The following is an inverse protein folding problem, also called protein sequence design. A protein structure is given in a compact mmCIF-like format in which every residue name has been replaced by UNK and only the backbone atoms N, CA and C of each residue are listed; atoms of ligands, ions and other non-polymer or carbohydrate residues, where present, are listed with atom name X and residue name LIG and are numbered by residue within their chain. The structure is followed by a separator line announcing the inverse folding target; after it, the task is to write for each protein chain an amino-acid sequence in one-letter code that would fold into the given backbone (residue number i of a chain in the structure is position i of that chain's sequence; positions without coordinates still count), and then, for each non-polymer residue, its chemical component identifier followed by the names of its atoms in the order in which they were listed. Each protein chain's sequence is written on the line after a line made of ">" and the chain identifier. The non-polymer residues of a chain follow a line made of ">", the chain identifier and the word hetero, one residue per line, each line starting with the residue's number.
data_IF_149234630031
#
_entry.id   IF_149234630031
#
_cell.length_a   1.000
_cell.length_b   1.000
_cell.length_c   1.000
_cell.angle_alpha   90.00
_cell.angle_beta   90.00
_cell.angle_gamma   90.00
#
_symmetry.space_group_name_H-M   'P 1'
#
loop_
_entity.id
_entity.type
_entity.pdbx_description
1 polymer ?
#
# COMPACT_ATOMS: atom_id res chain seq x y z
N UNK A 1 -32.47 -10.74 -11.42
CA UNK A 1 -32.22 -9.48 -11.53
C UNK A 1 -30.88 -9.12 -11.61
N UNK A 2 -29.92 -9.74 -12.86
CA UNK A 2 -28.66 -9.79 -12.85
C UNK A 2 -28.03 -8.35 -12.48
N UNK A 3 -27.70 -7.85 -11.49
CA UNK A 3 -26.81 -6.95 -11.15
C UNK A 3 -25.85 -6.64 -12.17
N UNK A 4 -25.45 -6.13 -13.34
CA UNK A 4 -24.64 -5.58 -14.50
C UNK A 4 -23.49 -4.78 -13.60
N UNK A 5 -22.36 -5.05 -12.99
CA UNK A 5 -21.65 -4.78 -12.34
C UNK A 5 -20.68 -4.42 -13.62
N UNK A 6 -20.71 -2.95 -13.75
CA UNK A 6 -19.94 -1.85 -14.70
C UNK A 6 -18.34 -2.72 -14.62
N UNK A 7 -17.75 -3.07 -15.57
CA UNK A 7 -16.42 -3.76 -15.67
C UNK A 7 -15.10 -1.98 -15.10
N UNK A 8 -13.99 -2.75 -13.46
CA UNK A 8 -13.31 -1.81 -13.64
C UNK A 8 -12.50 -1.18 -14.34
N UNK A 9 -11.93 -1.97 -16.03
CA UNK A 9 -10.91 -1.33 -16.90
C UNK A 9 -11.99 -2.02 -17.92
N UNK A 10 -11.80 -1.49 -19.03
CA UNK A 10 -12.12 -1.75 -20.46
C UNK A 10 -11.75 -1.17 -21.27
N UNK A 11 -10.96 -1.96 -22.66
CA UNK A 11 -10.25 -1.45 -23.87
C UNK A 11 -9.93 0.09 -23.99
N UNK A 12 -11.31 0.41 -23.87
CA UNK A 12 -11.67 1.64 -24.16
C UNK A 12 -10.59 2.76 -23.23
N UNK A 13 -10.68 2.21 -21.95
CA UNK A 13 -9.42 2.96 -20.75
C UNK A 13 -8.08 2.60 -20.77
N UNK A 14 -7.75 2.26 -22.19
CA UNK A 14 -6.26 1.70 -22.06
C UNK A 14 -5.44 2.49 -22.89
N UNK A 15 -4.48 3.34 -22.81
CA UNK A 15 -3.67 4.16 -23.81
C UNK A 15 -2.19 3.21 -24.06
N UNK A 16 -1.87 2.54 -24.79
CA UNK A 16 -0.40 2.05 -25.60
C UNK A 16 -0.02 3.62 -26.04
N UNK A 17 1.27 3.17 -25.75
CA UNK A 17 2.42 4.14 -26.03
C UNK A 17 1.96 5.88 -26.63
N UNK A 18 1.30 6.03 -25.50
CA UNK A 18 0.92 6.94 -25.09
C UNK A 18 1.75 8.34 -25.25
N UNK A 19 2.20 9.06 -25.64
CA UNK A 19 3.00 10.31 -26.01
C UNK A 19 2.17 11.39 -25.37
N UNK A 20 2.34 12.08 -24.12
CA UNK A 20 2.04 13.07 -23.28
C UNK A 20 3.01 13.79 -23.62
N UNK A 21 2.91 15.27 -23.86
CA UNK A 21 4.05 16.27 -24.12
C UNK A 21 3.49 16.84 -22.41
N UNK A 22 4.34 16.91 -21.40
CA UNK A 22 4.32 17.54 -20.07
C UNK A 22 4.38 17.06 -18.99
N UNK A 23 3.92 17.21 -17.68
CA UNK A 23 4.15 16.71 -16.36
C UNK A 23 3.13 16.16 -16.40
N UNK A 24 3.14 15.30 -14.44
CA UNK A 24 1.53 14.53 -14.30
C UNK A 24 0.66 15.22 -14.73
N UNK A 25 0.33 16.35 -14.15
CA UNK A 25 -0.84 16.52 -14.82
C UNK A 25 -1.63 16.49 -15.84
N UNK A 26 -1.00 16.21 -17.40
CA UNK A 26 -0.92 16.13 -18.79
C UNK A 26 -1.48 14.88 -18.87
N UNK A 27 -0.56 13.83 -18.04
CA UNK A 27 -1.05 12.49 -17.68
C UNK A 27 -2.28 12.33 -17.50
N UNK A 28 -2.43 12.88 -16.38
CA UNK A 28 -3.89 12.38 -15.28
C UNK A 28 -4.99 13.59 -16.05
N UNK A 29 -4.84 14.19 -16.91
CA UNK A 29 -5.58 14.99 -17.63
C UNK A 29 -5.82 14.25 -18.60
N UNK A 30 -5.13 13.72 -19.18
CA UNK A 30 -4.98 12.15 -20.50
C UNK A 30 -5.85 11.44 -20.05
N UNK A 31 -6.04 10.68 -19.33
CA UNK A 31 -6.34 9.62 -18.46
C UNK A 31 -7.88 10.20 -17.91
N UNK A 32 -8.15 10.99 -17.43
CA UNK A 32 -9.47 11.57 -17.12
C UNK A 32 -10.26 11.88 -18.18
N UNK A 33 -9.58 12.65 -19.24
CA UNK A 33 -10.32 12.21 -21.04
C UNK A 33 -10.70 10.96 -21.50
N UNK A 34 -9.97 10.30 -21.39
CA UNK A 34 -10.51 9.13 -21.54
C UNK A 34 -11.45 8.14 -20.58
N UNK A 35 -11.58 8.72 -19.61
CA UNK A 35 -12.37 7.96 -18.81
C UNK A 35 -13.97 8.82 -19.08
N UNK A 36 -13.89 10.07 -19.23
CA UNK A 36 -15.14 10.38 -19.96
C UNK A 36 -15.57 10.07 -21.40
N UNK A 37 -14.45 10.33 -21.87
CA UNK A 37 -15.25 9.56 -23.49
C UNK A 37 -15.68 8.45 -23.22
N UNK A 38 -14.92 7.64 -21.79
CA UNK A 38 -16.07 6.08 -21.86
C UNK A 38 -17.21 6.19 -21.07
N UNK A 39 -17.74 7.36 -21.04
CA UNK A 39 -18.66 7.58 -19.87
C UNK A 39 -18.48 6.86 -18.34
N UNK A 40 -17.36 7.29 -17.94
CA UNK A 40 -17.14 6.99 -16.41
C UNK A 40 -17.03 8.25 -15.46
N UNK A 41 -16.90 9.14 -15.97
CA UNK A 41 -17.08 10.43 -15.25
C UNK A 41 -18.43 11.60 -16.26
N UNK A 42 -18.71 11.91 -14.77
CA UNK A 42 -19.67 13.30 -15.26
C UNK A 42 -19.43 14.46 -15.09
N UNK A 43 -17.87 14.88 -14.66
CA UNK A 43 -17.32 16.04 -14.95
C UNK A 43 -16.15 15.31 -14.83
N UNK A 44 -15.38 16.03 -16.32
CA UNK A 44 -13.64 15.71 -15.87
C UNK A 44 -12.97 16.13 -15.40
N UNK A 45 -13.40 18.19 -15.57
CA UNK A 45 -12.27 18.69 -14.61
C UNK A 45 -12.47 18.52 -13.14
N UNK A 46 -13.20 18.56 -13.11
CA UNK A 46 -13.65 18.37 -11.56
C UNK A 46 -13.06 16.46 -10.88
N UNK A 47 -13.01 15.82 -11.96
CA UNK A 47 -12.18 14.73 -11.74
C UNK A 47 -10.77 14.85 -11.45
N UNK A 48 -10.50 15.68 -12.43
CA UNK A 48 -8.75 15.90 -12.72
C UNK A 48 -8.25 16.45 -11.51
N UNK A 49 -9.11 17.54 -10.85
CA UNK A 49 -9.20 18.25 -9.79
C UNK A 49 -8.56 17.93 -8.64
N UNK A 50 -9.75 16.91 -8.32
CA UNK A 50 -9.55 15.67 -7.51
C UNK A 50 -8.49 14.97 -7.40
N UNK A 51 -8.61 14.47 -9.06
CA UNK A 51 -7.10 13.62 -8.68
C UNK A 51 -5.75 14.39 -8.34
N UNK A 52 -5.29 15.33 -8.69
CA UNK A 52 -4.39 17.02 -8.68
C UNK A 52 -3.96 17.02 -7.11
N UNK A 53 -5.59 17.35 -6.61
CA UNK A 53 -5.77 17.42 -5.25
C UNK A 53 -4.80 16.56 -4.26
N UNK A 54 -5.21 14.99 -4.60
CA UNK A 54 -4.49 14.04 -4.13
C UNK A 54 -2.54 14.04 -4.13
N UNK A 55 -2.79 14.02 -5.33
CA UNK A 55 -1.27 13.70 -5.78
C UNK A 55 -0.55 15.10 -5.14
N UNK A 56 -1.21 16.27 -5.08
CA UNK A 56 -0.57 17.28 -4.12
C UNK A 56 0.17 16.42 -2.63
N UNK A 57 -0.53 16.10 -2.15
CA UNK A 57 -0.39 15.83 -0.98
C UNK A 57 0.95 14.27 -0.28
N UNK A 58 0.81 14.14 -1.68
CA UNK A 58 1.59 12.64 -1.80
C UNK A 58 1.93 12.10 -3.34
N UNK A 59 3.32 12.42 -3.25
CA UNK A 59 3.70 11.46 -4.85
C UNK A 59 3.15 9.97 -4.72
N UNK A 60 2.97 9.71 -6.02
CA UNK A 60 2.18 8.78 -6.76
C UNK A 60 3.49 7.78 -7.20
N UNK A 61 4.13 8.39 -7.73
CA UNK A 61 5.47 7.58 -7.99
C UNK A 61 5.67 6.24 -7.13
N UNK A 62 5.95 5.27 -7.55
CA UNK A 62 6.45 4.31 -7.30
C UNK A 62 7.76 3.17 -7.74
N UNK A 63 8.38 2.47 -7.18
CA UNK A 63 10.09 2.22 -7.81
C UNK A 63 9.31 0.96 -8.78
N UNK A 64 10.12 1.20 -10.03
CA UNK A 64 9.71 0.15 -10.59
C UNK A 64 9.23 0.83 -12.23
N UNK A 65 9.27 2.42 -12.04
CA UNK A 65 8.74 3.07 -13.44
C UNK A 65 7.18 2.72 -13.24
N UNK A 66 6.48 3.38 -12.09
CA UNK A 66 4.97 2.99 -12.15
C UNK A 66 4.96 3.91 -11.27
N UNK A 67 3.25 4.48 -11.71
CA UNK A 67 2.47 5.89 -11.31
C UNK A 67 0.90 5.20 -10.97
N UNK A 68 0.46 5.74 -9.94
CA UNK A 68 -1.07 5.38 -9.55
C UNK A 68 -1.43 6.44 -8.85
N UNK A 69 -2.18 7.84 -9.59
CA UNK A 69 -2.53 8.48 -9.12
C UNK A 69 -4.26 7.85 -9.02
N UNK A 70 -4.93 8.54 -7.85
CA UNK A 70 -5.60 8.29 -7.39
C UNK A 70 -6.60 9.36 -6.42
N UNK A 71 -7.71 8.97 -6.61
CA UNK A 71 -9.04 10.03 -6.05
C UNK A 71 -10.05 9.34 -5.73
N UNK A 72 -10.94 9.89 -4.80
CA UNK A 72 -12.01 9.32 -4.32
C UNK A 72 -13.21 11.06 -4.57
N UNK A 73 -13.95 10.99 -5.56
CA UNK A 73 -15.09 11.98 -6.03
C UNK A 73 -16.13 11.35 -6.47
N UNK A 74 -17.31 12.58 -6.35
CA UNK A 74 -18.42 12.60 -6.61
C UNK A 74 -18.81 12.30 -8.10
N UNK A 75 -17.53 12.62 -8.81
CA UNK A 75 -17.77 13.20 -10.59
C UNK A 75 -17.72 11.26 -10.90
N UNK A 76 -17.43 10.23 -10.51
CA UNK A 76 -17.52 8.88 -10.82
C UNK A 76 -18.68 8.36 -9.89
N UNK A 77 -19.19 7.13 -10.76
CA UNK A 77 -20.40 6.19 -9.95
C UNK A 77 -19.83 5.24 -9.67
N UNK A 78 -19.18 4.69 -10.34
CA UNK A 78 -18.61 3.35 -10.40
C UNK A 78 -16.50 3.65 -10.31
N UNK A 79 -16.31 2.39 -9.47
CA UNK A 79 -15.04 2.32 -9.58
C UNK A 79 -14.32 2.18 -11.32
N UNK A 80 -12.96 2.69 -11.62
CA UNK A 80 -12.98 2.98 -12.23
C UNK A 80 -11.19 2.73 -12.65
N UNK A 81 -10.57 2.03 -13.44
CA UNK A 81 -9.30 2.55 -13.41
C UNK A 81 -8.88 2.85 -15.01
N UNK A 82 -8.02 3.71 -15.28
CA UNK A 82 -7.63 4.67 -16.65
C UNK A 82 -6.10 3.68 -16.55
N UNK A 83 -5.60 3.00 -17.54
CA UNK A 83 -4.25 2.91 -17.66
C UNK A 83 -3.45 3.70 -18.79
N UNK A 84 -2.28 4.00 -18.56
CA UNK A 84 -1.21 4.03 -19.96
C UNK A 84 -0.30 3.94 -20.32
N UNK A 85 0.63 2.96 -21.24
CA UNK A 85 2.02 3.05 -21.03
C UNK A 85 2.70 4.65 -21.82
N UNK A 86 3.55 5.47 -21.03
CA UNK A 86 3.87 6.49 -21.41
C UNK A 86 4.91 6.20 -22.17
N UNK A 87 5.28 7.15 -23.38
CA UNK A 87 6.88 7.21 -24.28
C UNK A 87 6.60 8.94 -24.48
N UNK A 88 7.70 9.62 -23.94
CA UNK A 88 8.29 9.24 -22.52
C UNK A 88 7.97 8.89 -21.39
N UNK A 89 8.87 8.28 -20.31
CA UNK A 89 8.02 8.24 -19.11
C UNK A 89 7.78 9.74 -18.33
N UNK A 90 7.05 9.71 -17.17
CA UNK A 90 6.63 11.23 -16.94
C UNK A 90 7.34 11.00 -15.60
N UNK A 91 7.71 12.04 -14.79
CA UNK A 91 8.09 12.33 -13.10
C UNK A 91 6.43 12.16 -12.58
N UNK A 92 6.73 11.13 -11.90
CA UNK A 92 5.79 11.02 -10.59
C UNK A 92 6.39 11.29 -9.21
N UNK A 93 7.01 11.71 -8.74
CA UNK A 93 8.08 11.67 -7.62
C UNK A 93 8.38 10.28 -7.55
N UNK A 94 8.83 9.52 -8.22
CA UNK A 94 9.31 8.17 -7.40
C UNK A 94 11.38 8.25 -7.29
N UNK A 95 11.27 7.65 -6.31
CA UNK A 95 12.78 7.63 -6.17
C UNK A 95 13.81 7.18 -7.43
N UNK A 96 13.66 6.30 -8.33
CA UNK A 96 14.40 5.66 -9.13
C UNK A 96 13.77 6.14 -10.80
N UNK A 97 13.12 7.26 -10.67
CA UNK A 97 13.02 7.54 -12.17
C UNK A 97 11.56 8.27 -12.55
N UNK A 98 11.52 8.20 -13.64
CA UNK A 98 10.22 8.63 -14.19
C UNK A 98 9.37 7.47 -14.26
N UNK A 99 8.12 7.73 -14.57
CA UNK A 99 7.26 6.06 -14.65
C UNK A 99 6.58 6.33 -15.81
N UNK A 100 6.74 4.84 -16.90
CA UNK A 100 6.77 4.55 -18.42
C UNK A 100 5.07 3.88 -17.70
N UNK A 101 4.18 3.27 -16.74
CA UNK A 101 3.22 2.94 -16.34
C UNK A 101 2.48 4.06 -15.97
N UNK A 102 1.66 4.22 -15.97
CA UNK A 102 0.40 5.22 -15.35
C UNK A 102 -1.11 4.62 -15.09
N UNK A 103 -1.52 4.62 -13.52
CA UNK A 103 -2.75 4.03 -13.42
C UNK A 103 -3.56 4.81 -12.59
N UNK A 104 -4.66 5.73 -13.52
CA UNK A 104 -5.67 6.19 -12.74
C UNK A 104 -6.62 5.91 -12.18
N UNK A 105 -6.70 5.63 -10.89
CA UNK A 105 -7.68 5.14 -9.87
C UNK A 105 -8.61 5.59 -9.52
N UNK A 106 -9.97 5.68 -10.19
CA UNK A 106 -10.79 7.05 -9.85
C UNK A 106 -12.19 6.09 -8.95
N UNK A 107 -12.48 6.71 -7.82
CA UNK A 107 -13.64 5.99 -6.98
C UNK A 107 -14.62 7.02 -6.54
N UNK A 108 -15.99 6.26 -6.49
CA UNK A 108 -16.92 6.96 -5.99
C UNK A 108 -17.13 7.53 -4.52
N UNK A 109 -17.10 9.03 -3.79
CA UNK A 109 -17.26 8.87 -2.40
C UNK A 109 -17.43 7.81 -1.52
N UNK A 110 -18.59 7.54 -2.22
CA UNK A 110 -19.35 6.51 -1.10
C UNK A 110 -18.92 4.96 -1.87
N UNK A 111 -17.84 4.91 -2.18
CA UNK A 111 -17.52 3.53 -2.44
C UNK A 111 -17.12 2.74 -1.50
N UNK A 112 -17.83 1.65 -1.31
CA UNK A 112 -17.75 0.50 0.14
C UNK A 112 -16.30 -0.56 0.01
N UNK A 113 -15.91 -1.42 1.13
CA UNK A 113 -15.29 -2.18 1.20
C UNK A 113 -14.65 -2.89 0.09
N UNK A 114 -15.54 -3.53 -1.21
CA UNK A 114 -15.49 -4.41 -2.35
C UNK A 114 -14.34 -3.51 -3.05
N UNK A 115 -15.04 -1.97 -3.06
CA UNK A 115 -14.08 -0.88 -4.03
C UNK A 115 -12.53 -1.14 -3.27
N UNK A 116 -12.47 -0.92 -1.85
CA UNK A 116 -10.67 -1.19 -1.11
C UNK A 116 -9.97 -2.20 -1.28
N UNK A 117 -10.93 -3.60 -1.52
CA UNK A 117 -10.39 -4.88 -1.93
C UNK A 117 -9.56 -4.87 -3.46
N UNK A 118 -9.94 -4.48 -4.59
CA UNK A 118 -10.00 -4.08 -5.70
C UNK A 118 -8.58 -3.07 -6.19
N UNK A 119 -8.43 -2.28 -5.72
CA UNK A 119 -7.37 -1.03 -5.20
C UNK A 119 -6.25 -1.98 -4.31
N UNK A 120 -6.17 -2.81 -3.47
CA UNK A 120 -4.95 -3.22 -2.78
C UNK A 120 -5.05 -4.75 -3.68
N UNK A 121 -5.82 -5.00 -4.21
CA UNK A 121 -5.23 -6.31 -5.16
C UNK A 121 -4.68 -5.72 -6.29
N UNK A 122 -5.05 -4.67 -7.14
CA UNK A 122 -4.23 -4.02 -8.23
C UNK A 122 -2.51 -3.51 -7.41
N UNK A 123 -2.73 -2.86 -6.43
CA UNK A 123 -1.35 -2.56 -5.51
C UNK A 123 -0.34 -3.70 -5.64
N UNK A 124 -1.19 -5.03 -4.68
CA UNK A 124 -0.24 -6.15 -4.69
C UNK A 124 0.65 -6.35 -5.63
N UNK A 125 -0.17 -6.98 -7.06
CA UNK A 125 0.24 -7.11 -7.95
C UNK A 125 1.56 -6.15 -8.94
N UNK A 126 1.63 -4.74 -8.58
CA UNK A 126 2.54 -3.85 -9.46
C UNK A 126 3.05 -3.82 -8.32
N UNK A 127 3.73 -4.84 -7.48
CA UNK A 127 4.68 -5.29 -6.85
C UNK A 127 5.74 -5.88 -7.61
N UNK A 128 5.29 -6.84 -8.11
CA UNK A 128 5.35 -8.36 -8.74
C UNK A 128 6.18 -7.67 -10.20
N UNK A 129 7.73 -8.33 -10.66
CA UNK A 129 8.42 -7.91 -11.64
C UNK A 129 7.42 -8.21 -12.72
N UNK A 130 7.20 -9.83 -12.64
CA UNK A 130 6.51 -10.41 -13.75
C UNK A 130 5.47 -9.21 -14.14
N UNK A 131 4.42 -9.43 -13.19
CA UNK A 131 3.06 -8.83 -13.78
C UNK A 131 3.55 -7.53 -14.56
N UNK A 132 4.69 -6.60 -13.59
CA UNK A 132 4.53 -4.81 -14.49
C UNK A 132 5.56 -5.53 -15.42
N UNK A 133 6.62 -6.61 -16.15
CA UNK A 133 6.71 -6.37 -17.04
C UNK A 133 5.66 -6.79 -18.69
N UNK A 134 4.35 -7.94 -17.91
CA UNK A 134 3.86 -8.43 -18.64
C UNK A 134 2.76 -6.84 -19.33
N UNK A 135 2.81 -5.96 -18.81
CA UNK A 135 2.26 -4.84 -19.23
C UNK A 135 2.68 -4.33 -19.61
N UNK A 136 4.55 -3.71 -19.27
CA UNK A 136 5.32 -3.01 -20.21
C UNK A 136 5.28 -4.05 -21.59
N UNK A 137 5.12 -4.98 -22.31
CA UNK A 137 5.10 -5.93 -22.90
C UNK A 137 3.85 -6.54 -23.84
N UNK A 138 3.07 -5.54 -22.98
CA UNK A 138 1.48 -6.16 -23.83
C UNK A 138 1.50 -5.54 -24.91
N UNK A 139 0.83 -6.22 -26.21
CA UNK A 139 0.51 -5.95 -27.60
C UNK A 139 -0.63 -5.34 -27.84
N UNK A 140 -1.95 -5.13 -27.01
CA UNK A 140 -2.66 -4.74 -27.44
C UNK A 140 -4.00 -4.71 -25.59
N UNK A 141 -4.95 -3.75 -25.89
CA UNK A 141 -5.55 -2.89 -24.67
C UNK A 141 -5.92 -4.01 -24.21
N UNK A 142 -6.85 -5.30 -24.83
CA UNK A 142 -7.31 -6.43 -24.22
C UNK A 142 -6.39 -6.65 -23.50
N UNK A 143 -5.14 -7.26 -24.12
CA UNK A 143 -4.01 -7.86 -23.22
C UNK A 143 -3.97 -7.07 -21.24
N UNK A 144 -4.07 -5.85 -21.40
CA UNK A 144 -3.96 -5.44 -20.74
C UNK A 144 -5.41 -5.00 -19.73
N UNK A 145 -6.04 -5.81 -20.10
CA UNK A 145 -7.49 -5.72 -19.61
C UNK A 145 -7.26 -6.70 -18.85
N UNK A 146 -6.98 -8.20 -19.75
CA UNK A 146 -6.69 -9.07 -18.89
C UNK A 146 -6.16 -9.39 -18.09
N UNK A 147 -5.05 -8.66 -17.78
CA UNK A 147 -3.86 -9.18 -16.71
C UNK A 147 -4.75 -8.00 -15.95
N UNK A 148 -5.37 -7.30 -16.22
CA UNK A 148 -5.38 -5.92 -14.70
C UNK A 148 -6.82 -6.82 -14.05
N UNK A 149 -7.79 -7.27 -14.70
CA UNK A 149 -9.02 -7.88 -14.36
C UNK A 149 -8.52 -9.30 -14.08
N UNK A 150 -7.17 -10.08 -14.57
CA UNK A 150 -7.14 -11.01 -13.69
C UNK A 150 -6.57 -11.25 -12.08
N UNK A 151 -6.66 -9.72 -11.31
CA UNK A 151 -5.74 -9.36 -10.53
C UNK A 151 -6.54 -8.73 -9.58
N UNK A 152 -7.81 -8.02 -10.26
CA UNK A 152 -8.89 -6.95 -8.75
C UNK A 152 -9.72 -8.19 -9.27
N UNK A 153 -10.31 -8.69 -10.10
CA UNK A 153 -11.33 -10.04 -10.18
C UNK A 153 -10.60 -11.37 -10.33
N UNK A 154 -9.72 -12.03 -9.39
CA UNK A 154 -9.45 -13.53 -9.70
C UNK A 154 -10.66 -14.53 -9.66
N UNK A 155 -10.79 -14.83 -11.23
CA UNK A 155 -12.09 -15.90 -10.84
C UNK A 155 -11.41 -16.86 -9.60
N UNK A 156 -13.03 -17.35 -8.94
CA UNK A 156 -12.75 -17.75 -7.83
C UNK A 156 -11.66 -19.30 -8.03
N UNK A 157 -10.92 -19.42 -7.85
CA UNK A 157 -9.80 -20.72 -7.64
C UNK A 157 -10.80 -21.40 -6.65
N UNK A 158 -11.03 -22.52 -7.40
CA UNK A 158 -11.40 -23.62 -6.77
C UNK A 158 -10.70 -24.15 -5.74
N UNK A 159 -11.19 -23.85 -4.15
CA UNK A 159 -10.39 -23.97 -3.15
C UNK A 159 -9.20 -23.25 -2.53
N UNK A 160 -9.66 -21.75 -2.94
CA UNK A 160 -8.59 -21.10 -1.66
C UNK A 160 -9.59 -20.32 -0.53
N UNK A 161 -9.63 -21.29 0.34
CA UNK A 161 -10.01 -20.76 1.76
C UNK A 161 -9.36 -19.36 2.11
N UNK A 162 -9.86 -18.53 2.97
CA UNK A 162 -9.27 -17.46 3.22
C UNK A 162 -8.11 -18.04 4.28
N UNK A 163 -6.50 -18.07 3.89
CA UNK A 163 -5.43 -18.63 4.35
C UNK A 163 -5.45 -18.23 5.62
N UNK A 164 -6.13 -18.99 6.44
CA UNK A 164 -5.36 -19.15 7.64
C UNK A 164 -3.66 -19.12 7.71
N UNK A 165 -3.26 -18.89 9.31
CA UNK A 165 -1.74 -18.21 9.07
C UNK A 165 -0.90 -20.02 8.30
N UNK A 166 -0.09 -19.61 7.21
CA UNK A 166 0.23 -21.07 6.80
C UNK A 166 0.99 -21.40 7.62
N UNK A 167 1.17 -22.51 8.44
CA UNK A 167 2.25 -23.34 9.53
C UNK A 167 3.04 -23.46 8.08
N UNK A 168 4.15 -22.77 8.26
CA UNK A 168 5.11 -22.98 7.41
C UNK A 168 6.03 -24.88 8.28
N UNK A 169 6.79 -25.82 7.30
CA UNK A 169 7.36 -27.03 7.72
C UNK A 169 8.64 -26.24 8.13
N UNK A 170 8.36 -27.27 9.38
CA UNK A 170 9.36 -26.98 10.50
C UNK A 170 11.14 -27.10 9.74
N UNK A 171 11.95 -26.36 10.64
CA UNK A 171 13.09 -26.51 10.61
C UNK A 171 14.49 -26.15 9.80
N UNK A 172 15.06 -24.98 10.14
CA UNK A 172 16.33 -24.67 10.00
C UNK A 172 16.52 -23.66 10.66
N UNK A 173 17.86 -23.92 11.59
CA UNK A 173 18.08 -23.12 12.65
C UNK A 173 18.15 -21.83 12.98
N UNK A 174 17.44 -21.95 14.25
CA UNK A 174 16.77 -20.05 14.65
C UNK A 174 16.29 -19.40 14.07
N UNK A 175 15.89 -19.24 12.54
CA UNK A 175 15.19 -18.03 11.98
C UNK A 175 14.89 -17.10 13.04
N UNK A 176 14.91 -15.69 13.03
CA UNK A 176 14.20 -14.45 13.88
C UNK A 176 13.01 -14.39 13.18
N UNK A 177 11.97 -13.99 14.39
CA UNK A 177 10.82 -14.07 14.12
C UNK A 177 10.36 -12.55 14.67
N UNK A 178 9.88 -11.78 13.06
CA UNK A 178 9.61 -10.77 13.40
C UNK A 178 8.14 -10.38 12.64
N UNK A 179 7.63 -8.98 13.45
CA UNK A 179 6.14 -8.71 13.05
C UNK A 179 6.37 -7.31 12.75
N UNK A 180 5.36 -7.06 11.51
CA UNK A 180 5.35 -5.83 11.37
C UNK A 180 3.93 -5.22 11.25
N UNK A 181 3.68 -4.13 11.29
CA UNK A 181 2.77 -3.04 11.10
C UNK A 181 2.78 -1.76 10.05
N UNK A 182 1.92 -2.27 9.01
CA UNK A 182 2.22 -0.99 8.30
C UNK A 182 0.59 -0.28 7.96
N UNK A 183 0.83 0.91 7.82
CA UNK A 183 -0.51 2.02 7.94
C UNK A 183 0.31 3.40 7.04
N UNK A 184 -1.19 3.59 6.68
CA UNK A 184 -0.52 5.36 5.13
C UNK A 184 -2.13 6.08 5.89
N UNK A 185 -1.73 7.22 5.62
CA UNK A 185 -3.47 8.01 6.01
C UNK A 185 -4.80 7.40 5.11
N UNK A 186 -4.22 6.90 4.25
CA UNK A 186 -5.33 6.61 3.06
C UNK A 186 -6.29 5.20 3.62
N UNK A 187 -5.03 4.49 3.93
CA UNK A 187 -5.02 2.75 4.40
C UNK A 187 -5.13 2.07 3.08
N UNK A 188 -4.70 2.62 2.00
CA UNK A 188 -5.27 1.91 1.00
C UNK A 188 -3.58 1.19 0.24
N UNK A 189 -3.19 1.75 -0.89
CA UNK A 189 -2.17 1.07 -1.69
C UNK A 189 -0.76 1.12 -0.80
N UNK A 190 -0.34 2.10 -0.06
CA UNK A 190 1.15 2.29 0.48
C UNK A 190 0.92 1.16 1.90
N UNK A 191 0.26 0.74 2.29
CA UNK A 191 -0.16 0.28 3.32
C UNK A 191 0.24 -1.44 2.90
N UNK A 192 -0.72 -1.86 1.52
CA UNK A 192 -0.19 -3.18 1.38
C UNK A 192 0.58 -3.58 0.43
N UNK A 193 0.99 -2.33 -0.15
CA UNK A 193 2.38 -2.43 -1.17
C UNK A 193 3.55 -2.51 -0.14
N UNK A 194 3.89 -1.72 1.32
CA UNK A 194 4.52 -2.21 2.12
C UNK A 194 4.39 -3.42 2.71
N UNK A 195 3.46 -4.24 2.99
CA UNK A 195 3.18 -5.66 3.39
C UNK A 195 3.55 -6.36 2.85
N UNK A 196 3.46 -6.40 1.56
CA UNK A 196 3.95 -7.05 0.40
C UNK A 196 5.89 -7.05 0.12
N UNK A 197 6.14 -5.90 0.49
CA UNK A 197 7.66 -5.88 0.10
C UNK A 197 8.15 -6.40 1.39
N UNK A 198 7.86 -5.61 2.12
CA UNK A 198 8.23 -6.60 3.98
C UNK A 198 7.87 -8.22 3.72
N UNK A 199 7.27 -8.64 3.26
CA UNK A 199 6.90 -10.29 3.20
C UNK A 199 8.04 -10.92 2.40
N UNK A 200 7.89 -10.18 1.09
CA UNK A 200 8.67 -10.36 0.03
C UNK A 200 10.49 -10.47 0.63
N UNK A 201 10.57 -9.41 1.03
CA UNK A 201 12.62 -9.51 1.83
C UNK A 201 12.46 -10.23 2.93
N UNK A 202 11.41 -10.50 3.49
CA UNK A 202 11.84 -11.39 4.90
C UNK A 202 11.96 -12.68 3.83
N UNK A 203 11.40 -13.43 3.42
CA UNK A 203 11.52 -14.93 2.56
C UNK A 203 12.82 -15.36 2.08
N UNK A 204 13.42 -13.81 1.30
CA UNK A 204 14.56 -13.72 0.97
C UNK A 204 15.98 -13.76 1.45
N UNK A 205 15.31 -13.15 2.76
CA UNK A 205 16.65 -13.23 4.08
C UNK A 205 16.58 -14.32 4.89
N UNK A 206 15.53 -15.41 4.43
CA UNK A 206 14.82 -16.41 5.05
C UNK A 206 14.38 -15.99 6.63
N UNK A 207 14.10 -14.85 7.12
CA UNK A 207 13.50 -14.39 8.23
C UNK A 207 11.87 -14.80 7.98
N UNK A 208 11.10 -15.07 9.42
CA UNK A 208 10.04 -15.59 9.66
C UNK A 208 9.20 -13.45 9.65
N UNK A 209 8.48 -13.65 9.00
CA UNK A 209 7.29 -12.49 9.26
C UNK A 209 6.05 -12.53 9.34
N UNK A 210 5.24 -11.74 10.23
CA UNK A 210 3.88 -11.83 10.29
C UNK A 210 3.46 -10.44 9.83
N UNK A 211 3.12 -10.10 9.09
CA UNK A 211 2.11 -8.24 9.08
C UNK A 211 1.19 -8.00 9.40
N UNK A 212 0.72 -7.14 10.08
CA UNK A 212 -0.68 -6.89 10.44
C UNK A 212 -0.76 -5.28 9.11
N UNK A 213 -1.86 -5.13 8.47
CA UNK A 213 -2.38 -4.11 7.94
C UNK A 213 -3.41 -3.53 8.70
N UNK A 214 -2.76 -1.93 9.42
CA UNK A 214 -4.26 -1.21 9.78
C UNK A 214 -4.35 -0.18 8.33
N UNK A 215 -5.14 -0.97 7.39
CA UNK A 215 -5.60 -0.11 6.52
C UNK A 215 -7.21 -0.03 6.54
N UNK A 216 -8.00 0.87 5.52
CA UNK A 216 -9.30 1.20 5.59
C UNK A 216 -10.15 -0.07 5.10
N UNK A 217 -9.41 -1.51 4.67
CA UNK A 217 -10.30 -2.33 4.57
C UNK A 217 -10.61 -3.14 5.52
N UNK A 218 -10.31 -2.87 7.01
CA UNK A 218 -9.92 -3.25 8.29
C UNK A 218 -8.59 -3.98 8.65
N UNK A 219 -8.19 -4.39 9.89
CA UNK A 219 -7.13 -5.06 10.39
C UNK A 219 -7.63 -5.97 11.09
N UNK A 220 -6.78 -7.67 10.81
CA UNK A 220 -6.70 -8.54 11.60
C UNK A 220 -5.95 -8.23 12.47
N UNK A 221 -6.12 -8.46 13.57
CA UNK A 221 -4.77 -7.76 14.76
C UNK A 221 -3.80 -9.07 14.82
N UNK A 222 -2.91 -9.01 14.91
CA UNK A 222 -1.83 -10.09 14.96
C UNK A 222 -2.40 -10.95 16.89
N UNK A 223 -2.03 -11.90 16.37
CA UNK A 223 -2.55 -12.63 17.86
C UNK A 223 -1.31 -12.51 19.14
N UNK A 224 -1.78 -12.25 20.15
CA UNK A 224 -0.99 -12.22 21.73
C UNK A 224 0.30 -12.51 21.18
N UNK A 225 0.20 -14.41 21.11
CA UNK A 225 0.78 -15.55 21.22
C UNK A 225 1.71 -15.39 19.94
N UNK A 226 1.76 -14.54 18.63
CA UNK A 226 2.26 -14.28 17.60
C UNK A 226 3.32 -12.72 17.81
N UNK A 227 3.08 -11.73 18.75
CA UNK A 227 3.71 -10.88 19.15
C UNK A 227 4.66 -11.62 20.59
N UNK A 228 4.35 -12.39 21.12
CA UNK A 228 4.96 -12.42 22.49
C UNK A 228 6.24 -13.25 22.01
N UNK A 229 6.33 -13.78 20.46
CA UNK A 229 7.21 -14.74 20.06
C UNK A 229 7.91 -14.13 19.70
N UNK A 230 7.83 -12.95 18.84
CA UNK A 230 8.42 -12.28 17.82
C UNK A 230 9.94 -11.61 18.53
N UNK A 231 10.95 -11.80 17.93
CA UNK A 231 12.07 -11.22 18.09
C UNK A 231 12.33 -9.48 18.21
N UNK A 232 11.58 -8.79 17.38
CA UNK A 232 11.51 -7.49 17.08
C UNK A 232 10.00 -7.21 16.76
N UNK A 233 9.95 -5.80 16.04
CA UNK A 233 8.83 -5.80 15.25
C UNK A 233 9.04 -3.99 14.72
N UNK A 234 8.47 -4.39 13.32
CA UNK A 234 9.12 -3.20 12.31
C UNK A 234 7.46 -2.35 12.46
N UNK A 235 7.52 -0.80 12.64
CA UNK A 235 6.31 -0.01 12.52
C UNK A 235 6.67 0.96 10.87
N UNK A 236 6.14 0.39 9.88
CA UNK A 236 6.33 0.83 8.75
C UNK A 236 4.65 1.92 8.13
N UNK A 237 4.85 3.14 9.29
CA UNK A 237 3.49 3.40 9.49
C UNK A 237 3.88 5.54 9.19
N UNK A 238 2.86 6.16 8.03
CA UNK A 238 2.91 7.81 8.43
C UNK A 238 1.99 7.87 9.39
N UNK A 239 0.74 6.96 9.92
CA UNK A 239 -0.11 7.35 10.69
C UNK A 239 -0.38 6.53 11.74
N UNK A 240 -1.15 7.03 13.36
CA UNK A 240 -0.68 6.88 14.80
C UNK A 240 -1.04 4.57 14.62
N UNK A 241 -0.33 3.82 15.23
CA UNK A 241 -0.33 2.81 15.23
C UNK A 241 -1.68 2.32 16.51
N UNK A 242 -2.41 1.89 16.13
CA UNK A 242 -3.92 1.23 16.56
C UNK A 242 -2.94 0.58 17.61
N UNK A 243 -3.37 0.38 19.09
CA UNK A 243 -3.09 -0.36 19.95
C UNK A 243 -1.65 -0.86 20.06
N UNK A 244 -0.91 0.60 20.27
CA UNK A 244 1.13 0.45 19.93
C UNK A 244 1.49 -0.65 21.03
N UNK A 245 0.40 -0.37 22.44
CA UNK A 245 0.96 -0.79 23.33
C UNK A 245 1.29 -2.47 23.74
N UNK A 246 0.49 -3.15 22.89
CA UNK A 246 0.53 -4.54 22.61
C UNK A 246 2.40 -4.94 22.05
N UNK A 247 2.74 -4.32 21.57
CA UNK A 247 4.51 -4.69 21.72
C UNK A 247 5.21 -3.89 22.63
N UNK A 248 4.52 -3.53 23.72
CA UNK A 248 5.66 -2.89 24.82
C UNK A 248 6.81 -3.90 25.04
N UNK A 249 7.86 -2.82 25.36
CA UNK A 249 9.33 -3.84 25.34
C UNK A 249 10.02 -4.35 24.40
N UNK A 250 9.44 -4.53 23.17
CA UNK A 250 10.34 -5.16 21.75
C UNK A 250 10.88 -4.38 21.45
N UNK A 251 12.29 -4.87 20.90
CA UNK A 251 12.72 -3.89 20.16
C UNK A 251 11.94 -3.56 18.83
N UNK A 252 12.34 -2.22 18.27
CA UNK A 252 11.43 -1.47 17.24
C UNK A 252 12.14 -0.98 16.30
N UNK A 253 12.01 -0.88 14.54
CA UNK A 253 12.26 -0.57 13.90
C UNK A 253 10.99 0.24 13.74
N UNK A 254 11.31 1.48 13.14
CA UNK A 254 10.13 2.89 13.37
C UNK A 254 10.77 3.54 11.72
N UNK A 255 9.81 3.51 11.00
CA UNK A 255 9.88 4.54 9.47
C UNK A 255 8.41 4.44 9.07
N UNK A 256 8.59 5.63 8.15
CA UNK A 256 7.30 6.03 7.35
C UNK A 256 7.42 4.68 6.29
N UNK A 257 5.83 4.74 5.92
CA UNK A 257 5.37 3.10 4.60
C UNK A 257 6.08 3.35 3.47
N UNK A 258 6.29 4.35 2.89
CA UNK A 258 7.49 4.41 1.93
C UNK A 258 8.77 3.44 1.81
N UNK A 259 9.35 4.26 2.82
CA UNK A 259 10.85 3.29 3.16
C UNK A 259 10.35 1.81 3.21
N UNK A 260 9.49 0.90 3.99
CA UNK A 260 9.02 -0.28 3.59
C UNK A 260 8.96 -0.72 1.49
N UNK A 261 8.48 -0.09 0.96
CA UNK A 261 8.33 -0.28 -0.34
C UNK A 261 9.55 -0.04 -1.01
N UNK A 262 10.47 1.11 -0.74
CA UNK A 262 11.39 1.00 -1.13
C UNK A 262 12.81 0.75 -0.90
N UNK A 263 12.76 0.59 0.52
CA UNK A 263 14.16 -0.40 1.23
C UNK A 263 14.18 -1.24 2.08
N UNK A 264 12.87 -2.36 1.55
CA UNK A 264 12.40 -3.87 2.72
C UNK A 264 13.09 -4.91 3.26
N UNK A 265 14.54 -4.72 2.18
CA UNK A 265 15.35 -5.70 2.37
C UNK A 265 16.41 -4.67 4.21
N UNK A 266 16.60 -3.72 3.62
CA UNK A 266 17.36 -2.66 4.75
C UNK A 266 16.64 -2.91 6.33
N UNK A 267 15.20 -3.23 5.87
CA UNK A 267 14.39 -2.51 6.90
C UNK A 267 14.31 -4.00 7.41
N UNK A 268 14.63 -5.10 7.33
CA UNK A 268 14.31 -6.65 7.61
C UNK A 268 15.88 -6.74 8.50
N UNK A 269 16.87 -6.16 7.57
CA UNK A 269 18.39 -6.53 7.94
C UNK A 269 18.40 -5.75 9.63
N UNK A 270 17.61 -4.23 9.42
CA UNK A 270 17.98 -3.69 10.68
C UNK A 270 16.91 -4.03 12.14
N UNK A 271 15.64 -4.61 11.50
CA UNK A 271 15.17 -5.60 12.91
C UNK A 271 15.36 -6.74 13.39
N UNK A 272 16.33 -7.26 12.33
CA UNK A 272 17.18 -8.59 12.32
C UNK A 272 18.15 -8.00 14.06
N UNK A 273 18.76 -7.02 13.34
CA UNK A 273 19.76 -6.60 14.21
C UNK A 273 19.32 -5.71 15.54
N UNK A 274 18.52 -5.15 15.48
CA UNK A 274 17.95 -4.67 16.36
C UNK A 274 16.91 -5.99 17.62
N UNK A 275 17.10 -7.18 16.82
CA UNK A 275 16.58 -7.97 18.50
C UNK A 275 17.59 -8.96 18.21
N UNK A 276 19.36 -8.71 18.01
CA UNK A 276 19.73 -9.10 18.92
C UNK A 276 20.90 -7.52 19.81
N UNK A 277 20.55 -6.80 19.35
CA UNK A 277 20.98 -5.63 20.08
C UNK A 277 20.47 -4.87 21.48
N UNK A 278 20.70 -5.40 22.86
CA UNK A 278 20.01 -4.98 24.20
C UNK A 278 20.03 -3.67 24.14
N UNK A 279 20.58 -2.88 23.50
CA UNK A 279 20.56 -0.95 23.41
C UNK A 279 19.40 -0.63 22.33
N UNK A 280 18.80 -1.41 21.56
CA UNK A 280 17.60 -1.26 20.58
C UNK A 280 16.88 -0.23 21.20
N UNK A 281 16.36 0.90 20.84
CA UNK A 281 15.08 1.28 20.96
C UNK A 281 13.80 0.20 21.05
N UNK A 282 13.00 0.37 22.24
CA UNK A 282 11.99 -0.54 22.44
C UNK A 282 10.98 0.42 22.42
N UNK A 283 9.70 -0.38 22.07
CA UNK A 283 8.35 0.19 21.94
C UNK A 283 7.49 0.31 23.69
N UNK A 284 7.59 1.89 23.53
CA UNK A 284 7.12 2.09 25.34
C UNK A 284 5.81 1.70 25.32
N UNK A 285 5.86 1.26 26.81
CA UNK A 285 4.38 0.56 27.00
C UNK A 285 3.99 1.93 27.59
N UNK A 286 1.83 1.95 27.27
CA UNK A 286 1.26 3.10 27.60
C UNK A 286 1.45 2.72 29.28
N UNK A 287 2.68 3.38 29.84
CA UNK A 287 2.60 3.91 31.28
C UNK A 287 1.24 4.43 32.14
N UNK A 288 0.19 3.67 32.32
CA UNK A 288 -0.58 4.24 33.69
C UNK A 288 0.09 5.39 34.49
N UNK A 289 -0.23 6.54 34.23
CA UNK A 289 0.14 7.49 34.87
C UNK A 289 -0.48 7.26 36.28
N UNK A 290 0.71 6.62 37.33
CA UNK A 290 0.52 6.57 38.98
C UNK A 290 0.09 7.73 39.88
N UNK A 291 -0.74 7.57 40.65
CA UNK A 291 -1.58 8.85 41.13
C UNK A 291 -0.35 9.30 42.30
N UNK A 292 0.30 10.61 41.55
CA UNK A 292 1.00 11.49 42.86
C UNK A 292 1.90 11.70 43.35
N UNK A 293 2.97 12.39 42.89
CA UNK A 293 4.05 12.95 43.86
C UNK A 293 3.54 13.79 44.21
N UNK A 294 3.56 13.85 46.18
CA UNK A 294 3.07 15.32 46.59
C UNK A 294 4.10 16.67 46.16
N UNK A 295 3.37 17.62 45.76
CA UNK A 295 3.98 18.58 45.50
C UNK A 295 4.70 19.21 47.18
N UNK A 296 5.96 19.45 47.05
CA UNK A 296 6.76 20.16 48.13
C UNK A 296 6.82 21.60 48.23
N UNK A 297 5.97 21.86 48.81
CA UNK A 297 6.03 23.55 48.66
C UNK A 297 7.27 24.05 49.31
N UNK A 298 7.72 24.53 48.91
CA UNK A 298 8.83 25.74 49.04
C UNK A 298 8.11 26.51 49.98
N UNK A 299 8.28 26.64 51.39
CA UNK A 299 8.23 27.80 52.44
C UNK A 299 9.05 29.21 52.27
N UNK A 300 8.25 30.27 51.84
CA UNK A 300 9.52 31.33 52.01
C UNK A 300 9.26 31.70 53.25
N UNK A 301 10.41 31.67 54.60
CA UNK A 301 10.97 32.16 55.57
C UNK A 301 11.30 33.63 55.04
N UNK A 302 10.71 34.56 55.58
CA UNK A 302 11.16 35.88 56.03
C UNK A 302 12.83 36.28 55.44
#
# INVERSE_FOLDING_TARGET
>A
MTTSTTPIITRDLVLLDAAVDGDKQAVITRLVETLAAAGRTNDAEGLVGAAMAREGQSATGLPGGIAIPHCRSPYVDAPTIGFARLKPGVDFGAPDGPADLAFLIAAPDSGGQEHMKLLSSLARALVRKDFVESLRNASSAEEVVGLVEGVVNPAPAAGAAPAAPAEQPAAKAAAKSIVAITACPTGIAHTYMAADSLSQAAKDAGVTLVVETQGSSGSTPLPAATIAKADAVIFATDVGVKDKGRFAGKPVVASGVKRAINEPAKMIAEAVAAADNPNAARVEGSGSAGPGAPFRSLGLGM
#
